data_IF_854405081553
#
_entry.id   IF_854405081553
#
_cell.length_a   1.000
_cell.length_b   1.000
_cell.length_c   1.000
_cell.angle_alpha   90.00
_cell.angle_beta   90.00
_cell.angle_gamma   90.00
#
_symmetry.space_group_name_H-M   'P 1'
#
loop_
_entity.id
_entity.type
_entity.pdbx_description
1 polymer ?
#
# COMPACT_ATOMS: atom_id res chain seq x y z
N UNK A 1 23.28 6.41 -7.86
CA UNK A 1 22.10 6.20 -8.24
C UNK A 1 21.45 4.87 -7.61
N UNK A 2 21.77 4.09 -7.03
CA UNK A 2 21.13 2.90 -6.01
C UNK A 2 20.89 3.76 -4.59
N UNK A 3 21.84 4.13 -4.25
CA UNK A 3 21.87 4.92 -2.99
C UNK A 3 20.31 6.29 -2.87
N UNK A 4 20.28 6.82 -3.93
CA UNK A 4 19.44 7.83 -3.85
C UNK A 4 18.16 6.85 -3.99
N UNK A 5 17.48 6.20 -4.97
CA UNK A 5 16.21 5.15 -4.85
C UNK A 5 16.09 4.37 -3.65
N UNK A 6 16.69 4.45 -2.90
CA UNK A 6 16.78 3.53 -1.70
C UNK A 6 16.00 4.57 -0.32
N UNK A 7 16.99 5.87 -0.80
CA UNK A 7 16.11 6.94 0.16
C UNK A 7 15.05 7.15 -0.12
N UNK A 8 14.82 7.31 -1.46
CA UNK A 8 13.49 7.64 -2.15
C UNK A 8 12.66 6.63 -1.40
N UNK A 9 12.27 5.01 -1.91
CA UNK A 9 11.92 4.15 -1.31
C UNK A 9 11.60 4.36 0.05
N UNK A 10 12.37 4.25 1.19
CA UNK A 10 11.87 4.58 2.57
C UNK A 10 11.44 5.81 3.16
N UNK A 11 11.77 6.62 2.20
CA UNK A 11 10.76 7.57 2.37
C UNK A 11 9.37 7.73 2.13
N UNK A 12 9.44 7.60 0.58
CA UNK A 12 7.71 7.22 0.11
C UNK A 12 7.06 5.87 0.74
N UNK A 13 7.48 4.79 1.24
CA UNK A 13 7.43 3.64 2.16
C UNK A 13 6.50 4.51 3.52
N UNK A 14 7.53 5.25 4.07
CA UNK A 14 7.35 6.20 5.19
C UNK A 14 5.92 6.68 5.38
N UNK A 15 6.03 7.85 4.38
CA UNK A 15 4.46 8.89 4.17
C UNK A 15 3.49 7.87 3.65
N UNK A 16 3.35 6.80 3.13
CA UNK A 16 2.54 5.96 3.02
C UNK A 16 2.01 5.44 3.81
N UNK A 17 3.17 5.00 5.19
CA UNK A 17 2.32 4.50 6.18
C UNK A 17 2.20 4.97 7.64
N UNK A 18 2.17 6.30 7.22
CA UNK A 18 2.01 7.65 8.17
C UNK A 18 1.06 8.33 8.03
N UNK A 19 0.37 7.85 6.97
CA UNK A 19 -1.02 8.54 6.22
C UNK A 19 -2.04 8.00 6.94
N UNK A 20 -3.12 8.76 7.56
CA UNK A 20 -4.49 8.16 8.08
C UNK A 20 -5.80 7.48 7.53
N UNK A 21 -5.11 6.22 7.10
CA UNK A 21 -6.14 5.32 6.27
C UNK A 21 -7.38 5.41 7.21
N UNK A 22 -8.24 4.03 5.87
CA UNK A 22 -9.25 3.22 6.56
C UNK A 22 -8.79 2.04 7.15
N UNK A 23 -7.50 1.76 7.07
CA UNK A 23 -7.02 0.72 8.13
C UNK A 23 -6.69 1.33 9.33
N UNK A 24 -6.20 2.44 9.51
CA UNK A 24 -6.38 2.91 11.27
C UNK A 24 -7.65 3.12 11.48
N UNK A 25 -8.55 3.46 11.02
CA UNK A 25 -10.09 3.27 11.48
C UNK A 25 -10.73 1.91 12.06
N UNK A 26 -9.69 0.74 10.85
CA UNK A 26 -10.40 -0.34 11.13
C UNK A 26 -9.35 -1.01 12.57
N UNK A 27 -8.21 -0.88 12.76
CA UNK A 27 -7.46 -1.44 13.66
C UNK A 27 -7.90 -0.76 15.17
N UNK A 28 -8.29 0.35 15.00
CA UNK A 28 -8.31 1.77 16.52
C UNK A 28 -9.77 1.09 16.78
N UNK A 29 -10.83 0.53 15.59
CA UNK A 29 -12.16 -0.17 15.89
C UNK A 29 -12.12 -1.16 16.41
N UNK A 30 -10.99 -2.11 16.23
CA UNK A 30 -10.74 -3.52 17.01
C UNK A 30 -10.23 -3.57 18.35
N UNK A 31 -9.02 -2.51 18.49
CA UNK A 31 -8.35 -2.29 19.74
C UNK A 31 -9.46 -1.50 21.03
N UNK A 32 -10.62 -0.75 20.66
CA UNK A 32 -11.89 -0.33 20.99
C UNK A 32 -12.51 -1.12 21.73
N UNK A 33 -13.16 -2.22 20.93
CA UNK A 33 -14.16 -2.87 20.71
C UNK A 33 -13.82 -4.40 21.77
N UNK A 34 -12.31 -4.41 21.23
CA UNK A 34 -11.63 -6.03 21.15
C UNK A 34 -10.52 -6.31 22.57
N UNK A 35 -10.38 -4.43 22.73
CA UNK A 35 -9.17 -4.50 23.96
C UNK A 35 -8.09 -4.49 22.96
N UNK A 36 -6.75 -3.94 24.00
CA UNK A 36 -5.37 -3.59 23.38
C UNK A 36 -4.48 -4.47 22.50
N UNK A 37 -5.07 -5.91 23.03
CA UNK A 37 -4.43 -7.09 22.47
C UNK A 37 -4.88 -7.32 21.05
N UNK A 38 -6.40 -7.39 20.99
CA UNK A 38 -6.60 -7.78 20.08
C UNK A 38 -6.06 -6.86 18.77
N UNK A 39 -6.41 -5.30 19.23
CA UNK A 39 -5.93 -4.50 18.18
C UNK A 39 -4.22 -4.55 17.83
N UNK A 40 -3.81 -5.09 18.71
CA UNK A 40 -1.93 -5.72 18.35
C UNK A 40 -1.95 -6.47 17.70
N UNK A 41 -2.42 -7.72 17.66
CA UNK A 41 -3.10 -8.11 16.70
C UNK A 41 -3.27 -8.04 15.28
N UNK A 42 -4.08 -7.41 15.07
CA UNK A 42 -4.88 -6.81 13.65
C UNK A 42 -3.39 -5.72 13.64
N UNK A 43 -2.87 -4.95 14.05
CA UNK A 43 -2.10 -4.47 13.26
C UNK A 43 -0.54 -5.34 12.80
N UNK A 44 -0.57 -6.40 13.73
CA UNK A 44 0.35 -7.07 12.96
C UNK A 44 -0.06 -7.49 11.94
N UNK A 45 -0.88 -8.87 12.03
CA UNK A 45 -1.40 -8.91 10.71
C UNK A 45 -1.93 -8.61 9.61
N UNK A 46 -2.40 -7.44 9.82
CA UNK A 46 -2.44 -6.14 8.46
C UNK A 46 -0.75 -5.69 7.99
N UNK A 47 0.05 -5.11 9.02
CA UNK A 47 1.20 -5.21 8.55
C UNK A 47 1.84 -6.03 7.54
N UNK A 48 1.97 -7.74 8.04
CA UNK A 48 2.79 -9.01 7.27
C UNK A 48 1.43 -8.95 5.68
N UNK A 49 0.21 -8.57 5.90
CA UNK A 49 -0.69 -8.67 4.57
C UNK A 49 -0.04 -7.86 3.74
N UNK A 50 -0.05 -6.50 4.22
CA UNK A 50 0.61 -5.16 3.31
C UNK A 50 1.80 -5.39 2.69
N UNK A 51 2.97 -5.88 3.56
CA UNK A 51 4.62 -6.94 3.21
C UNK A 51 4.40 -7.80 2.28
N UNK A 52 3.39 -8.86 2.30
CA UNK A 52 3.66 -10.03 1.37
C UNK A 52 2.81 -9.11 0.01
N UNK A 53 1.95 -8.43 -0.25
CA UNK A 53 1.19 -7.34 -1.06
C UNK A 53 2.30 -6.97 -2.08
N UNK A 54 2.64 -5.94 -1.07
CA UNK A 54 3.98 -5.53 -1.71
C UNK A 54 5.08 -5.95 -2.84
N UNK A 55 5.54 -6.88 -1.75
CA UNK A 55 6.93 -7.58 -2.33
C UNK A 55 5.86 -8.58 -3.55
N UNK A 56 4.25 -8.95 -3.56
CA UNK A 56 4.42 -9.68 -4.78
C UNK A 56 4.42 -8.45 -6.23
N UNK A 57 3.83 -7.16 -5.62
CA UNK A 57 3.65 -6.57 -6.84
C UNK A 57 4.79 -5.85 -7.47
N UNK A 58 5.65 -5.60 -6.39
CA UNK A 58 7.07 -5.12 -7.20
C UNK A 58 7.76 -6.34 -7.93
N UNK A 59 7.60 -7.68 -7.64
CA UNK A 59 8.01 -8.42 -8.32
C UNK A 59 7.24 -8.65 -9.88
N UNK A 60 5.89 -8.29 -9.68
CA UNK A 60 4.89 -8.40 -10.54
C UNK A 60 5.06 -7.26 -11.83
N UNK A 61 5.66 -6.39 -11.39
CA UNK A 61 5.65 -5.16 -11.91
C UNK A 61 6.79 -5.30 -13.18
N UNK A 62 7.89 -5.37 -12.14
CA UNK A 62 8.89 -5.42 -12.79
C UNK A 62 8.94 -6.68 -13.97
N UNK A 63 8.15 -8.15 -13.84
CA UNK A 63 7.94 -8.90 -14.87
C UNK A 63 7.32 -8.13 -16.05
N UNK A 64 6.84 -7.36 -15.87
CA UNK A 64 5.63 -6.76 -16.57
C UNK A 64 6.43 -5.79 -17.77
N UNK A 65 7.04 -5.41 -17.02
CA UNK A 65 7.96 -3.97 -17.21
C UNK A 65 9.34 -4.26 -18.41
N UNK A 66 9.51 -5.49 -18.18
CA UNK A 66 10.79 -6.05 -19.12
C UNK A 66 9.88 -6.59 -20.99
N UNK A 67 8.39 -7.27 -20.11
CA UNK A 67 7.77 -7.53 -21.54
C UNK A 67 7.22 -6.32 -22.31
N UNK A 68 6.25 -5.42 -22.12
CA UNK A 68 5.74 -4.68 -22.74
C UNK A 68 5.44 -3.35 -21.40
N UNK A 69 6.30 -2.10 -21.81
CA UNK A 69 6.47 -0.60 -20.62
C UNK A 69 4.58 0.18 -21.27
N UNK A 70 4.16 -0.55 -22.44
CA UNK A 70 3.08 0.32 -22.49
C UNK A 70 2.00 0.03 -21.38
N UNK A 71 1.87 -1.49 -21.35
CA UNK A 71 0.87 -2.32 -20.48
C UNK A 71 1.21 -1.79 -19.10
N UNK A 72 1.71 -1.34 -18.57
CA UNK A 72 1.87 -0.64 -17.35
C UNK A 72 1.40 0.75 -17.35
N UNK A 73 1.90 1.19 -18.23
CA UNK A 73 1.35 2.95 -18.12
C UNK A 73 0.03 3.30 -18.49
N UNK A 74 -0.81 1.80 -19.27
CA UNK A 74 -2.31 2.25 -19.25
C UNK A 74 -3.09 1.78 -18.09
N UNK A 75 -2.28 0.52 -17.39
CA UNK A 75 -2.86 0.29 -15.76
C UNK A 75 -2.95 1.08 -15.13
N UNK A 76 -1.38 2.03 -15.09
CA UNK A 76 -1.34 3.06 -14.18
C UNK A 76 -2.59 4.03 -14.27
N UNK A 77 -2.92 4.40 -15.12
CA UNK A 77 -3.94 5.66 -16.21
C UNK A 77 -5.29 5.16 -15.30
N UNK A 78 -5.29 3.91 -15.43
CA UNK A 78 -6.81 3.23 -15.11
C UNK A 78 -6.82 3.48 -13.83
N UNK A 79 -5.86 2.59 -13.28
CA UNK A 79 -5.86 2.64 -11.72
C UNK A 79 -5.80 4.39 -10.85
N UNK A 80 -5.10 5.02 -11.53
CA UNK A 80 -5.42 6.36 -11.40
C UNK A 80 -6.78 6.70 -11.25
N UNK A 81 -7.85 6.59 -12.64
CA UNK A 81 -8.84 6.94 -12.85
C UNK A 81 -9.77 6.69 -11.98
N UNK A 82 -9.57 5.09 -11.14
CA UNK A 82 -10.46 4.55 -10.15
C UNK A 82 -10.46 5.37 -9.17
N UNK A 83 -8.79 5.77 -8.53
CA UNK A 83 -8.80 5.91 -7.05
C UNK A 83 -9.39 7.94 -7.26
N UNK A 84 -9.50 8.65 -8.18
CA UNK A 84 -10.20 9.64 -8.49
C UNK A 84 -11.54 9.55 -8.04
N UNK A 85 -12.08 8.39 -8.97
CA UNK A 85 -13.44 8.54 -8.67
C UNK A 85 -13.83 7.61 -7.54
N UNK A 86 -13.09 6.68 -6.57
CA UNK A 86 -13.39 6.51 -4.99
C UNK A 86 -13.47 7.30 -4.30
N UNK A 87 -12.40 8.52 -4.99
CA UNK A 87 -12.39 10.23 -3.95
C UNK A 87 -13.50 10.90 -3.79
N UNK A 88 -14.63 10.62 -5.23
CA UNK A 88 -16.23 11.46 -5.56
C UNK A 88 -17.29 10.89 -4.93
N UNK A 89 -16.80 9.76 -4.44
CA UNK A 89 -17.64 8.71 -4.15
C UNK A 89 -17.85 8.74 -2.65
N UNK A 90 -16.51 8.77 -2.07
CA UNK A 90 -16.50 8.88 -0.56
C UNK A 90 -16.39 10.21 0.11
#
# INVERSE_FOLDING_TARGET
>A
MTSTLLIQLIITCFLGAASPGPSLVLVSKNAILNGKFSGSLTGFGHGIGIFIYAFLSIISIGVINDINTLLIDIITIVLVGYMLFLAFRI
#
